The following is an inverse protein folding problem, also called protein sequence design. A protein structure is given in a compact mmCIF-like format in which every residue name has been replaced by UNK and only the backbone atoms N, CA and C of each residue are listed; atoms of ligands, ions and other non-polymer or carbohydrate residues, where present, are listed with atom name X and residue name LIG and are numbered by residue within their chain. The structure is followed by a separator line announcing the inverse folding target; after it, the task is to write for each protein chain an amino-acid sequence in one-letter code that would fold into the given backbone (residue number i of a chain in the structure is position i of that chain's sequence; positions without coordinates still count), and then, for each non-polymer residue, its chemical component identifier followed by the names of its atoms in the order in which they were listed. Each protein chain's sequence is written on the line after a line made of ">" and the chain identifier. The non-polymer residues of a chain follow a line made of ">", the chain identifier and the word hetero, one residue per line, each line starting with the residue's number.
data_IF_266366766963
#
_entry.id   IF_266366766963
#
_cell.length_a   1.000
_cell.length_b   1.000
_cell.length_c   1.000
_cell.angle_alpha   90.00
_cell.angle_beta   90.00
_cell.angle_gamma   90.00
#
_symmetry.space_group_name_H-M   'P 1'
#
loop_
_entity.id
_entity.type
_entity.pdbx_description
1 polymer ?
#
# COMPACT_ATOMS: atom_id res chain seq x y z
N UNK A 1 -11.02 -33.27 -10.67
CA UNK A 1 -10.26 -31.88 -10.40
C UNK A 1 -9.90 -31.85 -12.72
N UNK A 2 -10.80 -31.23 -12.93
CA UNK A 2 -10.93 -30.91 -14.34
C UNK A 2 -9.85 -29.76 -14.93
N UNK A 3 -9.37 -30.35 -15.18
CA UNK A 3 -8.53 -29.23 -16.04
C UNK A 3 -8.30 -27.90 -16.50
N UNK A 4 -9.15 -26.97 -15.89
CA UNK A 4 -9.73 -25.68 -16.71
C UNK A 4 -8.93 -25.00 -15.57
N UNK A 5 -7.93 -24.72 -15.16
CA UNK A 5 -7.54 -23.88 -14.09
C UNK A 5 -7.05 -22.71 -14.46
N UNK A 6 -6.65 -22.56 -16.10
CA UNK A 6 -5.90 -21.98 -17.02
C UNK A 6 -6.86 -21.83 -18.31
N UNK A 7 -8.01 -22.03 -18.58
CA UNK A 7 -9.48 -21.94 -19.45
C UNK A 7 -9.42 -20.65 -20.12
N UNK A 8 -8.64 -20.20 -21.08
CA UNK A 8 -9.08 -18.76 -21.41
C UNK A 8 -10.89 -18.53 -22.05
N UNK A 9 -11.14 -17.57 -21.17
CA UNK A 9 -12.74 -16.67 -20.84
C UNK A 9 -12.56 -16.21 -22.22
N UNK A 10 -13.59 -17.14 -23.22
CA UNK A 10 -13.53 -15.94 -24.66
C UNK A 10 -13.71 -14.68 -24.59
N UNK A 11 -15.18 -14.64 -23.56
CA UNK A 11 -16.14 -13.32 -23.26
C UNK A 11 -16.00 -12.65 -22.40
N UNK A 12 -14.14 -12.43 -22.20
CA UNK A 12 -13.07 -11.61 -21.46
C UNK A 12 -13.50 -10.08 -22.04
N UNK A 13 -13.63 -9.61 -22.71
CA UNK A 13 -13.96 -8.34 -23.48
C UNK A 13 -15.40 -7.77 -23.02
N UNK A 14 -16.58 -8.66 -22.79
CA UNK A 14 -17.68 -8.27 -21.93
C UNK A 14 -17.47 -8.03 -20.61
N UNK A 15 -16.70 -8.89 -20.01
CA UNK A 15 -16.06 -8.85 -18.48
C UNK A 15 -15.25 -6.98 -18.19
N UNK A 16 -14.17 -6.85 -19.41
CA UNK A 16 -14.12 -6.13 -19.28
C UNK A 16 -14.57 -4.85 -19.45
N UNK A 17 -16.17 -4.68 -19.84
CA UNK A 17 -16.75 -3.71 -20.06
C UNK A 17 -18.15 -3.73 -19.43
N UNK A 18 -17.68 -4.83 -17.75
CA UNK A 18 -18.88 -4.65 -16.74
C UNK A 18 -18.55 -3.37 -15.96
N UNK A 19 -19.84 -3.19 -15.08
CA UNK A 19 -19.19 -1.77 -14.34
C UNK A 19 -18.93 -1.88 -13.07
N UNK A 20 -18.30 -2.94 -11.99
CA UNK A 20 -17.38 -3.62 -11.32
C UNK A 20 -16.02 -3.55 -11.75
N UNK A 21 -16.00 -3.70 -13.18
CA UNK A 21 -14.38 -4.11 -13.82
C UNK A 21 -13.92 -2.12 -14.24
N UNK A 22 -15.09 -1.50 -14.90
CA UNK A 22 -14.78 -0.14 -14.53
C UNK A 22 -13.88 0.38 -13.20
N UNK A 23 -15.14 0.23 -12.03
CA UNK A 23 -14.68 0.87 -10.74
C UNK A 23 -12.86 0.35 -10.36
N UNK A 24 -12.68 -0.82 -10.97
CA UNK A 24 -11.41 -1.30 -10.68
C UNK A 24 -10.47 -0.56 -11.33
N UNK A 25 -10.84 -0.28 -12.01
CA UNK A 25 -9.37 0.61 -12.95
C UNK A 25 -9.65 1.79 -12.38
N UNK A 26 -10.55 2.37 -12.10
CA UNK A 26 -10.27 4.00 -11.77
C UNK A 26 -9.89 3.86 -10.09
N UNK A 27 -10.32 2.63 -9.57
CA UNK A 27 -9.97 2.33 -7.77
C UNK A 27 -8.27 2.29 -8.01
N UNK A 28 -7.54 1.57 -9.21
CA UNK A 28 -6.43 0.88 -9.28
C UNK A 28 -5.52 2.02 -9.34
N UNK A 29 -6.09 3.04 -10.47
CA UNK A 29 -5.16 4.51 -10.90
C UNK A 29 -5.03 5.39 -9.21
N UNK A 30 -5.88 5.04 -8.60
CA UNK A 30 -5.95 6.01 -7.37
C UNK A 30 -4.97 5.57 -6.50
N UNK A 31 -5.03 3.73 -6.63
CA UNK A 31 -4.13 3.07 -5.44
C UNK A 31 -2.68 3.11 -6.25
N UNK A 32 -2.85 2.91 -7.64
CA UNK A 32 -1.34 2.88 -7.79
C UNK A 32 -0.66 4.77 -7.91
N UNK A 33 -1.58 5.93 -7.56
CA UNK A 33 -0.94 7.27 -7.30
C UNK A 33 -0.19 7.38 -6.22
N UNK A 34 -1.01 6.92 -5.48
CA UNK A 34 -1.04 7.00 -3.79
C UNK A 34 0.38 5.98 -3.52
N UNK A 35 0.33 4.50 -3.97
CA UNK A 35 1.34 4.00 -3.64
C UNK A 35 2.76 4.28 -4.38
N UNK A 36 2.90 4.60 -5.18
CA UNK A 36 3.99 4.52 -6.26
C UNK A 36 4.71 6.14 -5.69
N UNK A 37 3.67 6.96 -5.33
CA UNK A 37 4.54 8.55 -4.70
C UNK A 37 4.76 8.19 -3.05
N UNK A 38 4.44 7.36 -2.01
CA UNK A 38 4.68 7.01 -0.64
C UNK A 38 5.74 5.97 -0.93
N UNK A 39 5.95 5.17 -1.54
CA UNK A 39 6.76 3.94 -2.07
C UNK A 39 7.96 4.74 -2.22
N UNK A 40 8.54 5.95 -3.14
CA UNK A 40 9.67 6.22 -2.96
C UNK A 40 10.15 6.77 -1.67
N UNK A 41 9.36 7.17 -0.76
CA UNK A 41 9.76 7.95 0.27
C UNK A 41 9.83 6.53 1.32
N UNK A 42 8.53 5.63 1.11
CA UNK A 42 9.13 4.38 2.51
C UNK A 42 10.89 3.70 1.77
N UNK A 43 11.33 3.98 0.59
CA UNK A 43 12.65 3.28 0.84
C UNK A 43 13.61 3.89 0.76
N UNK A 44 13.51 5.89 0.33
CA UNK A 44 14.02 6.48 0.82
C UNK A 44 14.34 6.59 2.24
N UNK A 45 13.43 6.59 3.43
CA UNK A 45 13.60 7.01 4.99
C UNK A 45 13.80 5.44 5.29
N UNK A 46 13.96 3.84 4.76
CA UNK A 46 14.27 3.31 5.12
C UNK A 46 12.93 2.13 6.48
N UNK A 47 11.96 2.90 5.52
CA UNK A 47 10.62 2.29 6.49
C UNK A 47 9.71 1.61 6.11
N UNK A 48 10.18 0.10 5.17
CA UNK A 48 9.75 -0.77 4.45
C UNK A 48 8.67 -1.67 5.35
N UNK A 49 9.55 -2.23 6.77
CA UNK A 49 9.07 -2.71 8.28
C UNK A 49 8.02 -2.51 8.52
N UNK A 50 7.93 -0.93 8.69
CA UNK A 50 6.64 0.48 8.85
C UNK A 50 5.49 0.27 8.22
N UNK A 51 5.60 0.10 6.79
CA UNK A 51 5.03 0.26 6.23
C UNK A 51 3.73 -0.76 6.03
N UNK A 52 4.45 -2.00 5.76
CA UNK A 52 4.35 -3.61 6.18
C UNK A 52 3.24 -3.79 7.63
N UNK A 53 3.79 -3.65 8.83
CA UNK A 53 3.22 -3.47 9.67
C UNK A 53 1.96 -2.48 10.30
N UNK A 54 2.11 -1.15 9.20
CA UNK A 54 0.70 -0.46 9.44
C UNK A 54 -0.30 -0.91 8.80
N UNK A 55 0.06 -1.76 7.56
CA UNK A 55 -1.07 -2.39 7.45
C UNK A 55 -1.71 -4.13 8.28
N UNK A 56 -0.90 -4.37 8.58
CA UNK A 56 -1.57 -5.09 9.95
C UNK A 56 -1.88 -4.63 10.67
N UNK A 57 -1.09 -3.59 11.43
CA UNK A 57 -1.81 -2.91 12.63
C UNK A 57 -3.62 -2.36 12.74
N UNK A 58 -3.86 -2.12 11.09
CA UNK A 58 -5.19 -1.93 11.05
C UNK A 58 -6.02 -3.24 10.78
N UNK A 59 -5.59 -4.30 11.42
CA UNK A 59 -6.65 -5.56 11.13
C UNK A 59 -7.23 -5.62 12.44
N UNK A 60 -6.99 -5.50 13.75
CA UNK A 60 -8.11 -4.88 15.08
C UNK A 60 -8.68 -4.29 14.97
N UNK A 61 -8.26 -2.55 14.32
CA UNK A 61 -9.97 -2.14 14.03
C UNK A 61 -10.92 -2.59 13.35
N UNK A 62 -10.40 -3.09 12.21
CA UNK A 62 -11.39 -3.55 11.28
C UNK A 62 -12.23 -4.80 12.00
N UNK A 63 -11.64 -5.59 12.88
CA UNK A 63 -12.52 -6.78 12.93
C UNK A 63 -13.15 -6.39 14.40
N UNK A 64 -12.67 -5.21 14.77
CA UNK A 64 -13.20 -4.78 16.50
C UNK A 64 -14.43 -4.16 16.02
N UNK A 65 -14.22 -3.45 14.62
CA UNK A 65 -15.30 -2.45 14.31
C UNK A 65 -16.84 -3.49 13.95
N UNK A 66 -16.51 -4.12 13.39
CA UNK A 66 -17.19 -5.61 13.03
C UNK A 66 -18.12 -5.68 14.45
N UNK A 67 -17.58 -5.79 15.32
CA UNK A 67 -17.78 -6.51 16.47
C UNK A 67 -18.77 -5.37 17.45
N UNK A 68 -18.60 -3.96 16.99
CA UNK A 68 -19.24 -3.04 17.75
C UNK A 68 -20.53 -2.42 16.70
N UNK A 69 -20.61 -3.08 15.54
CA UNK A 69 -21.36 -2.26 14.56
C UNK A 69 -21.21 -1.04 13.97
N UNK A 70 -19.43 -0.67 14.06
CA UNK A 70 -19.06 0.54 13.05
C UNK A 70 -18.67 0.19 11.92
N UNK A 71 -18.50 1.06 11.16
CA UNK A 71 -18.09 1.48 9.74
C UNK A 71 -16.39 0.42 9.96
N UNK A 72 -15.97 -0.26 9.23
CA UNK A 72 -14.31 -1.35 9.15
C UNK A 72 -13.99 -0.43 8.40
N UNK A 73 -13.57 0.96 8.30
CA UNK A 73 -12.94 1.79 7.46
C UNK A 73 -12.73 2.53 8.62
N UNK A 74 -13.77 3.22 9.32
CA UNK A 74 -13.19 4.00 10.58
C UNK A 74 -12.19 3.59 11.77
N UNK A 75 -12.55 1.19 11.87
CA UNK A 75 -11.70 1.46 12.75
C UNK A 75 -10.63 0.92 12.42
N UNK A 76 -9.96 0.56 11.22
CA UNK A 76 -8.84 0.43 10.87
C UNK A 76 -8.22 1.47 10.36
N UNK A 77 -9.09 2.54 9.96
CA UNK A 77 -8.06 3.53 10.07
C UNK A 77 -8.01 4.57 11.40
N UNK A 78 -8.60 3.77 12.60
CA UNK A 78 -8.27 4.73 14.09
C UNK A 78 -6.80 4.08 14.48
N UNK A 79 -6.67 2.39 14.27
CA UNK A 79 -5.78 1.67 14.43
C UNK A 79 -4.49 1.85 13.73
N UNK A 80 -4.52 1.74 12.33
CA UNK A 80 -3.35 2.37 11.63
C UNK A 80 -2.95 3.99 11.65
N UNK A 81 -3.86 5.04 12.17
CA UNK A 81 -3.62 6.14 12.64
C UNK A 81 -2.50 6.34 14.14
N UNK A 82 -3.29 5.08 15.06
CA UNK A 82 -2.64 5.47 16.41
C UNK A 82 -1.43 4.54 16.06
N UNK A 83 -1.12 3.52 15.79
CA UNK A 83 -0.09 2.54 14.97
C UNK A 83 1.22 3.38 14.43
N UNK A 84 0.83 4.62 13.60
CA UNK A 84 1.71 5.48 12.64
C UNK A 84 1.74 6.15 13.74
N UNK A 85 1.50 7.14 15.00
CA UNK A 85 1.67 7.70 15.99
C UNK A 85 3.14 7.38 16.83
N UNK A 86 2.16 6.25 17.37
CA UNK A 86 3.01 5.50 18.12
C UNK A 86 4.59 5.02 17.43
N UNK A 87 4.79 4.69 16.56
CA UNK A 87 5.83 4.24 16.02
C UNK A 87 6.66 5.45 15.50
N UNK A 88 5.63 6.39 14.80
CA UNK A 88 6.61 7.93 14.51
C UNK A 88 7.18 8.86 15.63
N UNK A 89 6.63 8.39 16.77
CA UNK A 89 6.71 9.03 18.01
C UNK A 89 8.11 8.42 19.07
N UNK A 90 7.95 6.92 19.19
CA UNK A 90 9.49 6.26 19.88
C UNK A 90 10.13 6.44 18.66
N UNK A 91 10.31 5.88 17.38
CA UNK A 91 11.07 5.60 16.53
C UNK A 91 12.22 6.72 16.34
N UNK A 92 12.74 7.11 17.07
CA UNK A 92 13.64 8.32 16.99
C UNK A 92 15.27 8.21 16.18
N UNK A 93 15.65 6.53 16.45
CA UNK A 93 16.41 6.26 15.53
C UNK A 93 15.96 4.83 14.79
N UNK A 94 17.04 4.36 13.99
CA UNK A 94 16.13 3.27 12.96
C UNK A 94 15.80 2.23 13.95
N UNK A 95 17.15 1.94 14.63
CA UNK A 95 16.72 0.56 15.49
C UNK A 95 16.30 0.75 16.31
N UNK A 96 15.76 1.70 16.98
CA UNK A 96 14.58 1.94 17.59
C UNK A 96 12.88 1.64 17.17
N UNK A 97 13.46 2.34 15.60
CA UNK A 97 11.56 2.39 15.28
C UNK A 97 11.59 0.84 14.94
N UNK A 98 12.39 0.64 14.36
CA UNK A 98 12.05 -1.51 14.35
C UNK A 98 11.86 -2.29 15.09
N UNK A 99 12.24 -1.94 16.33
CA UNK A 99 11.45 -2.35 17.94
C UNK A 99 10.56 -2.15 17.99
N UNK A 100 9.99 -0.49 17.95
CA UNK A 100 9.14 -0.34 17.75
C UNK A 100 7.62 -0.58 17.67
N UNK A 101 8.01 -0.73 15.88
CA UNK A 101 7.81 -1.50 14.81
C UNK A 101 7.00 -2.95 15.12
N UNK A 102 7.74 -3.72 15.38
CA UNK A 102 7.74 -5.07 15.82
C UNK A 102 7.19 -5.33 16.98
N UNK A 103 6.91 -4.55 18.11
CA UNK A 103 6.01 -4.99 19.56
C UNK A 103 4.33 -4.16 18.81
N UNK A 104 4.22 -2.74 18.21
CA UNK A 104 3.29 -2.63 18.07
C UNK A 104 2.71 -3.61 17.14
N UNK A 105 3.16 -4.06 16.46
CA UNK A 105 2.51 -5.00 15.43
C UNK A 105 2.31 -6.80 15.88
N UNK A 106 2.98 -7.04 16.46
CA UNK A 106 3.11 -7.81 17.60
C UNK A 106 1.38 -8.18 18.30
N UNK A 107 1.53 -7.23 18.83
CA UNK A 107 0.15 -6.42 20.00
C UNK A 107 -0.77 -6.42 18.84
N UNK A 108 -0.88 -5.75 18.21
CA UNK A 108 -2.51 -5.16 17.25
C UNK A 108 -2.90 -6.55 16.59
N UNK A 109 -1.81 -7.42 16.13
CA UNK A 109 -1.90 -8.77 15.01
C UNK A 109 -3.10 -9.36 16.12
N UNK A 110 -2.02 -10.13 17.86
CA UNK A 110 -2.47 -10.66 18.60
C UNK A 110 -4.07 -9.80 18.83
N UNK A 111 -4.49 -8.97 19.10
CA UNK A 111 -5.53 -8.30 19.36
C UNK A 111 -6.91 -8.55 18.13
N UNK A 112 -6.51 -8.50 17.05
CA UNK A 112 -6.85 -9.01 16.24
C UNK A 112 -7.03 -10.26 15.95
N UNK A 113 -6.74 -11.30 15.72
CA UNK A 113 -6.82 -12.44 16.52
C UNK A 113 -7.87 -13.00 17.38
N UNK A 114 -7.58 -11.92 18.60
CA UNK A 114 -8.21 -12.10 19.29
C UNK A 114 -9.94 -11.92 19.32
N UNK A 115 -10.30 -10.62 19.03
CA UNK A 115 -11.25 -10.12 18.06
C UNK A 115 -11.78 -10.92 17.10
N UNK A 116 -10.87 -11.84 16.23
CA UNK A 116 -11.58 -12.38 14.74
C UNK A 116 -12.48 -13.85 15.65
N UNK A 117 -11.58 -14.27 16.78
CA UNK A 117 -12.05 -15.50 17.41
C UNK A 117 -13.47 -15.21 18.06
N UNK A 118 -14.07 -14.03 18.40
CA UNK A 118 -14.95 -13.37 19.15
C UNK A 118 -16.52 -14.09 18.36
N UNK A 119 -16.53 -13.22 17.11
CA UNK A 119 -17.31 -13.68 15.83
C UNK A 119 -16.63 -14.43 14.46
N UNK A 120 -17.81 -15.11 14.11
CA UNK A 120 -17.68 -15.46 12.64
C UNK A 120 -17.37 -14.24 11.72
N UNK A 121 -18.20 -13.46 11.90
CA UNK A 121 -18.28 -11.70 11.01
C UNK A 121 -16.92 -11.61 11.04
N UNK A 122 -16.12 -11.49 12.06
CA UNK A 122 -15.25 -10.66 12.58
C UNK A 122 -14.12 -11.57 11.72
N UNK A 123 -13.93 -13.32 11.84
CA UNK A 123 -13.15 -13.84 11.01
C UNK A 123 -13.39 -13.54 9.87
N UNK A 124 -14.70 -13.69 9.07
CA UNK A 124 -14.67 -13.13 7.83
C UNK A 124 -13.77 -12.05 7.23
N UNK A 125 -14.19 -10.43 8.10
CA UNK A 125 -14.01 -9.46 8.14
C UNK A 125 -12.03 -9.45 7.87
N UNK A 126 -12.20 -10.27 8.83
CA UNK A 126 -10.65 -10.22 8.70
C UNK A 126 -9.28 -11.12 7.50
N UNK A 127 -10.29 -12.42 6.98
CA UNK A 127 -9.93 -12.58 5.73
C UNK A 127 -10.11 -11.89 4.59
N UNK A 128 -11.31 -11.30 4.56
CA UNK A 128 -11.54 -9.94 3.44
C UNK A 128 -10.29 -8.97 3.35
N UNK A 129 -10.16 -8.30 4.68
CA UNK A 129 -8.72 -7.38 4.60
C UNK A 129 -7.68 -7.87 3.97
N UNK A 130 -6.95 -8.69 4.67
CA UNK A 130 -5.98 -9.67 3.87
C UNK A 130 -6.28 -9.80 3.03
N UNK A 131 -6.69 -10.21 2.36
CA UNK A 131 -6.95 -10.58 0.51
C UNK A 131 -7.44 -9.14 -0.34
N UNK A 132 -8.23 -8.60 0.67
CA UNK A 132 -8.97 -7.55 -0.33
C UNK A 132 -9.69 -8.28 -1.60
N UNK A 133 -10.42 -7.40 -1.85
CA UNK A 133 -11.17 -7.26 -3.68
C UNK A 133 -11.74 -6.05 -4.26
N UNK A 134 -10.40 -6.11 -5.29
CA UNK A 134 -10.66 -4.60 -6.25
C UNK A 134 -11.79 -4.92 -7.29
N UNK A 135 -12.79 -6.07 -7.11
CA UNK A 135 -13.57 -6.12 -7.61
C UNK A 135 -15.22 -5.90 -7.31
N UNK A 136 -15.03 -5.45 -6.32
CA UNK A 136 -16.03 -4.85 -5.06
C UNK A 136 -16.15 -3.80 -5.25
N UNK A 137 -15.27 -2.74 -5.28
CA UNK A 137 -15.30 -1.32 -5.15
C UNK A 137 -16.43 -0.64 -5.57
N UNK A 138 -16.86 0.06 -4.84
CA UNK A 138 -18.50 0.77 -4.95
C UNK A 138 -17.76 2.59 -5.64
N UNK A 139 -18.84 3.12 -6.50
CA UNK A 139 -18.72 4.25 -6.47
C UNK A 139 -18.26 5.74 -5.80
N UNK A 140 -19.01 5.07 -4.32
CA UNK A 140 -18.88 5.96 -3.31
C UNK A 140 -16.94 5.67 -2.60
N UNK A 141 -16.63 4.25 -2.67
CA UNK A 141 -15.23 4.50 -2.30
C UNK A 141 -14.30 4.90 -3.15
N UNK A 142 -14.55 5.05 -4.71
CA UNK A 142 -13.56 5.41 -5.74
C UNK A 142 -13.67 7.15 -5.26
N UNK A 143 -14.89 7.56 -4.88
CA UNK A 143 -14.49 9.14 -4.73
C UNK A 143 -13.95 9.74 -3.46
N UNK A 144 -14.16 8.60 -2.75
CA UNK A 144 -13.36 8.78 -1.58
C UNK A 144 -12.05 8.60 -1.80
N UNK A 145 -11.29 7.61 -2.70
CA UNK A 145 -9.80 7.69 -2.95
C UNK A 145 -9.68 8.91 -3.79
N UNK A 146 -10.13 9.02 -4.94
CA UNK A 146 -10.06 10.46 -5.50
C UNK A 146 -10.10 11.62 -4.61
N UNK A 147 -10.92 11.78 -3.86
CA UNK A 147 -10.51 13.42 -2.35
C UNK A 147 -9.03 12.80 -1.53
N UNK A 148 -9.24 11.68 -1.07
CA UNK A 148 -7.96 11.29 -0.54
C UNK A 148 -6.70 11.81 -1.23
N UNK A 149 -6.56 11.23 -3.21
CA UNK A 149 -5.12 11.63 -3.55
C UNK A 149 -4.91 13.08 -3.63
N UNK A 150 -6.27 13.97 -4.10
CA UNK A 150 -5.70 15.39 -3.94
C UNK A 150 -5.68 15.74 -3.07
N UNK A 151 -6.11 15.41 -1.71
CA UNK A 151 -5.37 15.75 -0.16
C UNK A 151 -3.85 15.35 -0.08
N UNK A 152 -3.65 14.06 -0.84
CA UNK A 152 -2.33 13.68 -0.45
C UNK A 152 -0.76 14.61 -1.24
N UNK A 153 -1.62 14.65 -2.81
CA UNK A 153 -0.93 15.78 -3.52
C UNK A 153 -0.91 16.96 -3.01
N UNK A 154 -1.72 17.52 -2.34
CA UNK A 154 -1.55 18.98 -1.75
C UNK A 154 -0.82 18.40 -0.43
N UNK A 155 -0.75 17.96 -0.10
CA UNK A 155 -0.09 17.72 1.56
C UNK A 155 1.71 17.11 1.06
N UNK A 156 2.23 16.42 0.00
CA UNK A 156 2.86 16.33 -0.44
C UNK A 156 3.51 17.54 -1.39
N UNK A 157 2.99 18.01 -1.95
CA UNK A 157 3.55 19.87 -2.52
C UNK A 157 4.17 20.46 -1.65
N UNK A 158 3.43 20.64 -0.23
CA UNK A 158 3.74 21.47 0.45
C UNK A 158 5.00 21.12 1.26
N UNK A 159 4.64 19.53 1.87
CA UNK A 159 5.90 19.16 2.53
C UNK A 159 6.99 18.79 1.96
N UNK A 160 7.11 18.05 0.55
CA UNK A 160 8.00 17.61 -0.43
C UNK A 160 9.54 17.80 -0.23
N UNK A 161 9.66 19.01 -0.17
CA UNK A 161 11.12 19.42 -0.46
C UNK A 161 12.10 19.01 1.42
N UNK A 162 10.96 19.47 2.61
CA UNK A 162 11.62 19.19 4.14
C UNK A 162 11.55 17.66 4.25
N UNK A 163 10.24 16.84 3.83
CA UNK A 163 10.21 15.29 3.79
C UNK A 163 11.90 15.30 2.78
N UNK A 164 12.03 15.06 1.99
CA UNK A 164 13.22 14.16 0.60
C UNK A 164 14.37 14.76 1.53
N UNK A 165 14.24 16.18 1.81
CA UNK A 165 15.83 16.86 2.47
C UNK A 165 16.01 15.57 3.86
N UNK A 166 14.91 15.59 4.78
CA UNK A 166 15.09 14.57 5.60
C UNK A 166 15.01 12.56 5.54
N UNK A 167 14.64 12.02 4.31
CA UNK A 167 14.48 11.31 3.56
C UNK A 167 15.99 10.77 3.36
N UNK A 168 17.00 11.44 2.69
CA UNK A 168 18.31 11.65 2.60
C UNK A 168 19.34 11.77 3.16
N UNK A 169 19.41 12.51 4.25
CA UNK A 169 20.00 12.53 4.91
C UNK A 169 19.69 13.22 6.51
N UNK A 170 19.31 12.47 7.78
CA UNK A 170 18.60 12.83 8.75
C UNK A 170 19.29 13.83 9.78
N UNK A 171 20.63 13.81 9.74
CA UNK A 171 21.60 14.68 10.08
C UNK A 171 21.85 15.98 9.94
N UNK A 172 21.94 16.06 8.72
CA UNK A 172 22.63 17.48 7.93
C UNK A 172 20.38 18.37 8.10
N UNK A 173 19.41 17.34 7.41
CA UNK A 173 18.57 18.05 7.76
C UNK A 173 18.24 19.04 9.00
N UNK A 174 18.31 18.15 10.29
CA UNK A 174 18.16 18.63 11.56
C UNK A 174 19.57 19.66 11.77
N UNK A 175 20.54 19.60 11.67
CA UNK A 175 21.77 20.60 11.26
C UNK A 175 21.30 22.52 10.73
N UNK A 176 20.03 21.81 9.50
CA UNK A 176 19.57 22.60 8.22
C UNK A 176 18.27 23.15 9.07
N UNK A 177 17.68 22.71 10.42
CA UNK A 177 16.71 23.53 11.02
C UNK A 177 15.29 22.79 10.61
N UNK A 178 15.54 21.65 9.96
CA UNK A 178 14.08 20.63 9.40
C UNK A 178 13.61 19.86 10.75
N UNK A 179 12.83 20.33 11.22
CA UNK A 179 12.20 18.98 12.12
C UNK A 179 11.47 17.60 11.53
N UNK A 180 13.15 17.10 11.78
CA UNK A 180 13.12 16.13 11.18
C UNK A 180 12.10 14.39 11.80
N UNK A 181 11.40 14.39 13.53
CA UNK A 181 10.39 14.26 13.99
C UNK A 181 9.47 14.36 13.73
N UNK A 182 9.13 15.86 13.48
CA UNK A 182 8.20 15.96 12.75
C UNK A 182 7.26 15.51 11.44
N UNK A 183 8.27 15.59 10.67
CA UNK A 183 8.59 14.80 9.04
C UNK A 183 8.08 13.35 9.57
N UNK A 184 8.84 13.13 10.63
CA UNK A 184 8.84 11.77 10.71
C UNK A 184 7.40 10.68 11.15
N UNK A 185 6.67 11.99 12.03
CA UNK A 185 5.30 11.28 11.95
C UNK A 185 4.61 12.26 11.55
N UNK A 186 4.34 12.86 10.39
CA UNK A 186 4.07 13.30 8.72
C UNK A 186 3.77 12.21 7.74
N UNK A 187 4.77 11.70 7.18
CA UNK A 187 5.18 10.56 7.09
C UNK A 187 4.28 9.14 6.98
N UNK A 188 4.40 9.21 8.65
CA UNK A 188 3.81 7.94 9.68
C UNK A 188 2.37 7.93 9.02
N UNK A 189 1.44 9.09 9.16
CA UNK A 189 0.31 9.25 9.24
C UNK A 189 -0.39 9.21 7.95
N UNK A 190 0.51 9.76 7.05
CA UNK A 190 0.36 9.99 5.54
C UNK A 190 0.44 8.18 4.61
N UNK A 191 1.37 7.45 5.21
CA UNK A 191 1.59 5.57 4.98
C UNK A 191 -0.04 5.19 5.51
N UNK A 192 -0.02 5.70 6.57
CA UNK A 192 -1.13 4.89 7.45
C UNK A 192 -2.98 5.43 6.89
N UNK A 193 -2.84 6.79 6.18
CA UNK A 193 -3.87 7.03 5.39
C UNK A 193 -4.05 6.37 3.79
N UNK A 194 -3.26 5.89 3.59
CA UNK A 194 -2.70 5.34 1.91
C UNK A 194 -3.13 3.76 2.42
N UNK A 195 -2.86 3.42 3.19
CA UNK A 195 -3.17 1.92 4.06
C UNK A 195 -4.40 1.81 4.46
N UNK A 196 -5.13 2.85 5.05
CA UNK A 196 -6.99 2.36 5.17
C UNK A 196 -7.46 2.46 4.25
N UNK A 197 -7.03 3.61 3.38
CA UNK A 197 -8.21 3.13 2.12
C UNK A 197 -7.96 2.35 1.15
N UNK A 198 -6.66 1.57 0.82
CA UNK A 198 -6.43 0.88 -0.09
C UNK A 198 -6.48 -0.76 0.60
N UNK A 199 -6.12 -0.76 1.34
CA UNK A 199 -6.06 -2.51 1.87
C UNK A 199 -7.84 -2.89 1.92
N UNK A 200 -8.67 -2.32 2.10
CA UNK A 200 -9.73 -2.69 1.73
C UNK A 200 -10.47 -3.27 0.43
N UNK A 201 -9.54 -2.32 -0.55
CA UNK A 201 -9.63 -2.66 -1.99
C UNK A 201 -9.38 -3.71 -2.00
N UNK A 202 -7.51 -3.72 -1.91
CA UNK A 202 -6.23 -4.75 -2.34
C UNK A 202 -5.51 -5.53 -1.30
N UNK A 203 -6.33 -5.77 -0.11
CA UNK A 203 -5.67 -6.40 1.10
C UNK A 203 -4.33 -6.10 1.26
N UNK A 204 -4.55 -5.98 2.63
CA UNK A 204 -2.99 -6.13 3.31
C UNK A 204 -1.03 -7.00 2.58
N UNK A 205 -1.66 -7.77 2.17
CA UNK A 205 -0.43 -8.55 1.03
C UNK A 205 -0.02 -7.73 0.24
N UNK A 206 -1.58 -7.60 -0.87
CA UNK A 206 -1.01 -6.75 -2.33
C UNK A 206 -0.53 -5.28 -1.67
N UNK A 207 -1.31 -4.68 -0.71
CA UNK A 207 -0.61 -3.16 -0.99
C UNK A 207 0.83 -3.03 -0.71
N UNK A 208 1.45 -4.06 0.40
CA UNK A 208 2.64 -4.04 0.66
C UNK A 208 3.55 -4.06 -1.00
N UNK A 209 2.64 -4.79 -1.58
CA UNK A 209 3.95 -5.04 -2.89
C UNK A 209 3.95 -3.68 -3.66
N UNK A 210 2.72 -3.53 -3.90
CA UNK A 210 2.05 -2.37 -4.32
C UNK A 210 2.93 -1.03 -4.14
N UNK A 211 3.24 -1.18 -2.79
CA UNK A 211 4.30 0.24 -2.60
C UNK A 211 5.67 0.25 -2.49
N UNK A 212 6.04 -0.77 -2.30
CA UNK A 212 7.59 -1.35 -2.18
C UNK A 212 8.02 -1.54 -3.52
N UNK A 213 7.40 -2.81 -4.20
CA UNK A 213 8.19 -3.25 -5.41
C UNK A 213 8.18 -2.20 -6.68
N UNK A 214 7.48 -1.63 -6.79
CA UNK A 214 7.43 -0.92 -8.06
C UNK A 214 8.44 0.40 -7.66
N UNK A 215 8.38 0.94 -6.68
CA UNK A 215 9.55 2.31 -6.18
C UNK A 215 10.45 1.72 -6.06
N UNK A 216 11.32 0.26 -5.34
CA UNK A 216 12.56 -0.45 -5.29
C UNK A 216 12.63 -0.33 -7.61
N UNK A 217 12.06 -0.85 -8.03
CA UNK A 217 12.00 -0.74 -9.29
C UNK A 217 12.52 0.87 -10.06
N UNK A 218 11.84 1.50 -9.58
CA UNK A 218 12.30 2.91 -9.93
C UNK A 218 13.35 3.36 -9.28
N UNK A 219 13.80 3.38 -8.10
CA UNK A 219 14.94 3.77 -7.75
C UNK A 219 16.10 3.08 -8.65
N UNK A 220 16.16 2.06 -9.36
CA UNK A 220 17.39 1.24 -10.09
C UNK A 220 17.33 2.06 -11.76
N UNK A 221 16.05 2.41 -11.68
CA UNK A 221 15.44 3.06 -12.99
C UNK A 221 16.06 4.55 -13.28
N UNK A 222 15.80 5.31 -12.32
CA UNK A 222 15.24 6.79 -12.02
C UNK A 222 16.34 7.88 -11.79
N UNK A 223 17.03 8.83 -12.08
CA UNK A 223 17.81 9.64 -11.70
C UNK A 223 17.77 10.35 -10.73
N UNK A 224 16.43 10.80 -10.72
CA UNK A 224 16.03 11.58 -10.06
C UNK A 224 14.89 11.47 -9.11
N UNK A 225 14.28 11.80 -7.64
CA UNK A 225 13.98 11.61 -6.83
C UNK A 225 12.39 11.33 -7.30
N UNK A 226 11.73 12.58 -7.89
CA UNK A 226 10.95 12.94 -8.47
C UNK A 226 10.19 11.95 -9.88
N UNK A 227 11.90 11.91 -10.87
CA UNK A 227 11.21 10.71 -11.90
C UNK A 227 11.00 9.51 -11.08
N UNK A 228 11.65 8.73 -10.36
CA UNK A 228 11.54 7.73 -9.07
C UNK A 228 10.00 7.53 -9.12
N UNK A 229 9.76 8.65 -8.35
CA UNK A 229 7.90 8.48 -7.68
C UNK A 229 6.76 8.43 -8.83
N UNK A 230 7.63 9.26 -10.35
CA UNK A 230 6.49 9.39 -11.46
C UNK A 230 7.02 7.75 -12.22
N UNK A 231 7.70 7.25 -12.21
CA UNK A 231 8.28 5.67 -12.44
C UNK A 231 7.38 5.08 -11.25
N UNK A 232 7.69 4.75 -10.63
CA UNK A 232 6.78 3.99 -9.34
C UNK A 232 5.47 3.66 -9.72
N UNK A 233 4.85 5.13 -9.94
CA UNK A 233 3.58 5.22 -10.21
C UNK A 233 2.90 4.33 -11.37
N UNK A 234 3.75 4.64 -12.55
CA UNK A 234 3.63 4.48 -13.87
C UNK A 234 3.23 2.36 -13.82
N UNK A 235 4.51 1.86 -13.03
CA UNK A 235 4.69 0.90 -12.77
C UNK A 235 3.78 -0.23 -12.04
N UNK A 236 3.33 0.70 -10.91
CA UNK A 236 2.44 0.20 -10.57
C UNK A 236 0.69 0.23 -11.28
N UNK A 237 0.59 1.09 -11.62
CA UNK A 237 -0.51 1.10 -12.99
C UNK A 237 -0.82 0.25 -14.01
N UNK A 238 0.73 -0.13 -14.35
CA UNK A 238 0.65 -1.34 -15.30
C UNK A 238 0.27 -2.73 -14.62
N UNK A 239 0.99 -2.49 -13.48
CA UNK A 239 0.89 -3.76 -13.32
C UNK A 239 -0.69 -4.14 -12.22
N UNK A 240 -1.30 -3.36 -11.63
CA UNK A 240 -2.91 -3.23 -11.70
C UNK A 240 -3.72 -3.65 -12.98
N UNK A 241 -3.43 -2.69 -13.64
CA UNK A 241 -4.33 -2.76 -14.71
C UNK A 241 -3.85 -3.54 -15.85
N UNK A 242 -2.84 -4.45 -16.40
CA UNK A 242 -2.59 -5.84 -16.55
C UNK A 242 -3.11 -6.71 -15.99
N UNK A 243 -2.86 -6.86 -14.58
CA UNK A 243 -3.62 -8.03 -13.88
C UNK A 243 -4.91 -7.78 -13.97
N UNK A 244 -5.67 -7.08 -13.64
CA UNK A 244 -6.95 -6.80 -14.37
C UNK A 244 -7.35 -7.45 -15.33
N UNK A 245 -6.68 -7.28 -16.50
CA UNK A 245 -6.64 -7.34 -17.53
C UNK A 245 -6.70 -9.07 -17.82
N UNK A 246 -5.59 -9.34 -17.44
CA UNK A 246 -5.11 -11.28 -17.33
C UNK A 246 -6.29 -11.79 -16.81
N UNK A 247 -6.55 -11.18 -15.32
CA UNK A 247 -7.63 -11.80 -14.82
C UNK A 247 -9.19 -11.91 -15.32
N UNK A 248 -9.50 -11.12 -16.32
CA UNK A 248 -10.46 -11.39 -17.05
C UNK A 248 -10.47 -12.34 -17.96
N UNK A 249 -9.30 -12.59 -18.53
CA UNK A 249 -8.51 -13.66 -19.83
C UNK A 249 -8.92 -15.14 -19.01
N UNK A 250 -8.32 -14.83 -17.91
CA UNK A 250 -7.83 -16.18 -17.25
C UNK A 250 -8.73 -16.42 -16.02
N UNK A 251 -9.21 -17.41 -15.13
CA UNK A 251 -9.80 -17.43 -14.04
C UNK A 251 -8.70 -17.74 -12.41
N UNK A 252 -8.05 -16.50 -12.39
CA UNK A 252 -6.53 -17.06 -11.67
C UNK A 252 -7.14 -14.89 -11.21
N UNK A 253 -6.91 -15.21 -9.97
CA UNK A 253 -7.00 -14.11 -8.78
C UNK A 253 -6.17 -12.67 -9.10
N UNK A 254 -6.84 -11.35 -9.25
CA UNK A 254 -6.23 -10.58 -9.67
C UNK A 254 -4.90 -9.91 -8.83
N UNK A 255 -4.92 -10.41 -7.48
CA UNK A 255 -4.01 -9.75 -6.68
C UNK A 255 -2.76 -11.09 -6.98
N UNK A 256 -2.46 -11.67 -7.34
CA UNK A 256 -1.53 -12.64 -7.72
C UNK A 256 -0.93 -12.66 -8.90
N UNK A 257 -1.85 -12.08 -9.98
CA UNK A 257 -1.28 -11.71 -11.62
C UNK A 257 -0.16 -10.41 -11.41
N UNK A 258 -1.29 -9.40 -10.26
CA UNK A 258 -0.69 -7.99 -10.16
C UNK A 258 0.74 -7.89 -9.05
N UNK A 259 0.97 -8.68 -8.51
CA UNK A 259 2.02 -8.82 -7.77
C UNK A 259 3.10 -9.51 -8.38
N UNK A 260 2.69 -10.62 -9.64
CA UNK A 260 3.49 -11.39 -10.15
C UNK A 260 3.87 -10.54 -11.37
N UNK A 261 3.74 -9.29 -11.84
CA UNK A 261 3.98 -7.83 -13.13
C UNK A 261 4.76 -7.14 -12.24
N UNK A 262 4.43 -6.95 -11.07
CA UNK A 262 5.20 -5.89 -10.18
C UNK A 262 6.28 -6.64 -9.86
N UNK A 263 6.55 -7.59 -9.38
CA UNK A 263 7.89 -8.49 -9.52
C UNK A 263 8.97 -8.89 -10.84
N UNK A 264 8.08 -8.84 -12.06
CA UNK A 264 8.80 -9.38 -13.14
C UNK A 264 9.46 -8.07 -13.67
N UNK A 265 8.76 -6.74 -13.42
CA UNK A 265 9.35 -5.35 -13.66
C UNK A 265 11.03 -5.12 -12.42
N UNK A 266 10.85 -5.80 -11.38
CA UNK A 266 11.55 -5.37 -10.54
C UNK A 266 13.05 -6.47 -10.98
N UNK A 267 12.76 -7.69 -11.28
CA UNK A 267 13.60 -8.53 -11.39
C UNK A 267 14.31 -8.46 -12.91
N UNK A 268 13.38 -7.76 -13.62
CA UNK A 268 14.35 -7.36 -15.15
C UNK A 268 15.08 -6.04 -15.01
N UNK A 269 14.63 -5.13 -14.16
CA UNK A 269 15.82 -4.07 -13.66
C UNK A 269 16.96 -4.51 -13.13
N UNK A 270 16.72 -5.16 -12.11
CA UNK A 270 18.00 -5.53 -11.66
C UNK A 270 18.40 -6.54 -12.38
N UNK A 271 18.20 -7.44 -13.06
CA UNK A 271 19.08 -7.93 -14.09
C UNK A 271 20.02 -7.16 -14.98
N UNK A 272 19.13 -5.94 -15.53
CA UNK A 272 19.67 -4.86 -16.40
C UNK A 272 20.75 -4.14 -15.35
N UNK A 273 20.74 -3.95 -14.28
CA UNK A 273 21.70 -3.16 -13.37
C UNK A 273 23.08 -4.18 -13.61
N UNK A 274 22.72 -5.13 -12.69
CA UNK A 274 24.26 -6.66 -12.74
C UNK A 274 24.51 -6.57 -14.06
N UNK A 275 24.08 -6.47 -15.23
CA UNK A 275 25.04 -6.58 -16.11
C UNK A 275 25.88 -5.24 -16.89
N UNK A 276 25.00 -4.26 -16.24
CA UNK A 276 26.05 -2.51 -16.48
C UNK A 276 27.22 -2.61 -15.62
N UNK A 277 26.60 -2.97 -14.62
CA UNK A 277 28.30 -3.39 -13.38
C UNK A 277 28.76 -3.85 -13.52
N UNK A 278 29.03 -5.17 -14.50
CA UNK A 278 30.08 -6.17 -14.91
C UNK A 278 30.87 -5.49 -16.07
#
# INVERSE_FOLDING_TARGET
>A
MDGTVFAFDPDWVSTLNAPFMTNAFLAGLCIALAAGMMGYFTIARHSTFAAHALAHIGLPGATGAVLLGLPVSAGLGVFALGGALVIGALGKKASQREIATGTVLAFATGLGLFFARMSSSASQQMQSILFGSILTITDGQIIGFAIFDVLLLAVLAVIYRPLLFSSLDEQVAQAKGVPVGFMNICFMTIMAGVITIAVPAVGTLLIFALVITPAATANIIARSPFKAMVVATVICLISIWGGLVISAMFPAPPSFIIVTISTLFWAVAKAIESFKRK
#
